data_IF_885168985302
#
_entry.id   IF_885168985302
#
_cell.length_a   1.000
_cell.length_b   1.000
_cell.length_c   1.000
_cell.angle_alpha   90.00
_cell.angle_beta   90.00
_cell.angle_gamma   90.00
#
_symmetry.space_group_name_H-M   'P 1'
#
loop_
_entity.id
_entity.type
_entity.pdbx_description
1 polymer ?
#
# COMPACT_ATOMS: atom_id res chain seq x y z
N UNK A 1 -55.30 -9.05 -36.52
CA UNK A 1 -56.03 -7.59 -36.48
C UNK A 1 -56.53 -8.40 -34.24
N UNK A 2 -56.16 -6.71 -33.92
CA UNK A 2 -57.31 -6.52 -32.27
C UNK A 2 -56.19 -7.12 -31.35
N UNK A 3 -55.33 -6.37 -30.65
CA UNK A 3 -55.18 -5.08 -29.94
C UNK A 3 -55.28 -5.25 -28.29
N UNK A 4 -54.48 -4.92 -27.83
CA UNK A 4 -53.55 -4.69 -26.45
C UNK A 4 -54.82 -4.98 -25.28
N UNK A 5 -54.28 -5.10 -24.17
CA UNK A 5 -54.35 -4.66 -22.60
C UNK A 5 -53.35 -5.69 -22.12
N UNK A 6 -52.21 -5.62 -21.15
CA UNK A 6 -51.80 -4.33 -20.31
C UNK A 6 -50.50 -4.55 -20.05
N UNK A 7 -50.29 -2.92 -20.16
CA UNK A 7 -49.37 -2.16 -18.78
C UNK A 7 -49.08 -3.15 -17.60
N UNK A 8 -47.82 -3.32 -17.57
CA UNK A 8 -47.12 -3.31 -15.87
C UNK A 8 -45.95 -3.63 -16.42
N UNK A 9 -45.49 -2.32 -15.89
CA UNK A 9 -44.92 -1.41 -14.65
C UNK A 9 -43.75 -2.16 -14.23
N UNK A 10 -42.33 -1.26 -14.46
CA UNK A 10 -41.09 -1.60 -13.65
C UNK A 10 -40.52 -2.65 -12.91
N UNK A 11 -39.26 -2.39 -12.52
CA UNK A 11 -38.01 -2.45 -12.04
C UNK A 11 -38.12 -3.62 -11.71
N UNK A 12 -37.46 -4.95 -11.84
CA UNK A 12 -36.55 -5.58 -10.97
C UNK A 12 -35.12 -4.55 -11.71
N UNK A 13 -34.86 -3.91 -10.80
CA UNK A 13 -33.41 -4.09 -9.82
C UNK A 13 -32.73 -5.35 -10.10
N UNK A 14 -31.59 -5.78 -11.23
CA UNK A 14 -30.19 -5.73 -10.81
C UNK A 14 -29.74 -4.89 -9.94
N UNK A 15 -30.31 -4.33 -9.26
CA UNK A 15 -29.14 -3.49 -8.35
C UNK A 15 -28.22 -4.49 -7.56
N UNK A 16 -26.96 -4.57 -8.23
CA UNK A 16 -26.05 -5.38 -7.81
C UNK A 16 -25.44 -5.03 -6.78
N UNK A 17 -25.95 -4.18 -6.00
CA UNK A 17 -25.94 -3.59 -4.74
C UNK A 17 -24.67 -4.46 -3.75
N UNK A 18 -23.45 -4.08 -4.06
CA UNK A 18 -22.54 -4.62 -3.13
C UNK A 18 -21.62 -5.23 -3.84
N UNK A 19 -20.91 -5.10 -4.89
CA UNK A 19 -19.71 -5.97 -5.01
C UNK A 19 -18.87 -5.40 -4.25
N UNK A 20 -18.62 -5.58 -3.09
CA UNK A 20 -17.19 -5.19 -2.15
C UNK A 20 -16.13 -5.72 -3.15
N UNK A 21 -16.17 -5.09 -3.95
CA UNK A 21 -14.93 -5.54 -4.91
C UNK A 21 -13.55 -5.23 -3.76
N UNK A 22 -12.51 -5.79 -3.12
CA UNK A 22 -11.18 -4.92 -2.76
C UNK A 22 -10.76 -4.50 -3.88
N UNK A 23 -10.45 -3.39 -3.57
CA UNK A 23 -9.56 -2.30 -4.68
C UNK A 23 -8.39 -3.26 -5.25
N UNK A 24 -8.41 -2.98 -6.52
CA UNK A 24 -7.49 -3.46 -7.57
C UNK A 24 -6.59 -2.96 -6.91
N UNK A 25 -5.04 -4.25 -6.99
CA UNK A 25 -3.45 -3.44 -6.53
C UNK A 25 -3.51 -1.63 -7.29
N UNK A 26 -3.51 -1.33 -8.64
CA UNK A 26 -3.68 -0.07 -9.39
C UNK A 26 -3.99 0.78 -8.54
N UNK A 27 -5.55 0.66 -8.05
CA UNK A 27 -6.48 1.48 -7.66
C UNK A 27 -5.88 1.90 -6.09
N UNK A 28 -5.23 1.11 -5.55
CA UNK A 28 -4.32 1.04 -4.44
C UNK A 28 -3.00 1.47 -4.30
N UNK A 29 -2.28 1.41 -5.84
CA UNK A 29 -1.47 2.63 -5.61
C UNK A 29 -1.84 3.83 -6.10
N UNK A 30 -2.92 4.25 -6.95
CA UNK A 30 -3.70 5.85 -6.97
C UNK A 30 -4.02 6.43 -5.64
N UNK A 31 -4.68 5.44 -4.82
CA UNK A 31 -4.76 6.18 -3.51
C UNK A 31 -3.49 6.45 -2.34
N UNK A 32 -2.73 5.71 -3.11
CA UNK A 32 -0.96 6.44 -2.38
C UNK A 32 -0.84 7.98 -2.68
N UNK A 33 -1.22 8.49 -3.35
CA UNK A 33 -1.60 9.95 -4.06
C UNK A 33 -2.66 10.90 -4.03
N UNK A 34 -3.80 10.31 -2.96
CA UNK A 34 -4.94 10.95 -2.78
C UNK A 34 -4.14 11.91 -1.88
N UNK A 35 -4.99 13.26 -1.69
CA UNK A 35 -5.20 14.46 -0.63
C UNK A 35 -5.94 14.04 0.39
N UNK A 36 -6.47 12.72 0.72
CA UNK A 36 -7.25 12.23 1.67
C UNK A 36 -6.24 11.26 2.88
N UNK A 37 -5.70 11.68 3.92
CA UNK A 37 -5.17 11.21 4.53
C UNK A 37 -4.87 9.45 4.69
N UNK A 38 -6.61 10.04 4.92
CA UNK A 38 -7.09 8.30 5.02
C UNK A 38 -7.47 7.20 3.83
N UNK A 39 -7.24 7.53 2.90
CA UNK A 39 -6.73 6.75 1.27
C UNK A 39 -5.48 6.29 1.38
N UNK A 40 -4.25 7.25 1.53
CA UNK A 40 -3.24 7.03 1.24
C UNK A 40 -2.82 5.71 2.51
N UNK A 41 -3.32 6.19 3.92
CA UNK A 41 -2.68 5.01 4.62
C UNK A 41 -3.50 3.73 4.96
N UNK A 42 -4.71 3.74 4.29
CA UNK A 42 -5.47 2.29 3.92
C UNK A 42 -4.37 1.56 2.88
N UNK A 43 -4.01 2.50 1.81
CA UNK A 43 -3.32 2.06 0.56
C UNK A 43 -2.02 1.29 1.11
N UNK A 44 -1.39 1.79 1.75
CA UNK A 44 0.20 1.97 2.31
C UNK A 44 -0.15 0.65 3.21
N UNK A 45 -0.76 0.15 4.05
CA UNK A 45 -0.78 -0.89 4.49
C UNK A 45 -1.57 -2.02 3.51
N UNK A 46 -2.36 -2.18 3.21
CA UNK A 46 -3.00 -3.56 2.24
C UNK A 46 -1.89 -3.98 1.19
N UNK A 47 -1.50 -2.51 0.61
CA UNK A 47 -0.47 -3.09 -0.90
C UNK A 47 0.65 -4.03 -0.64
N UNK A 48 1.45 -4.05 0.39
CA UNK A 48 2.33 -4.70 1.32
C UNK A 48 2.10 -6.27 1.41
N UNK A 49 0.47 -6.60 1.74
CA UNK A 49 -0.06 -7.75 1.72
C UNK A 49 -0.71 -8.74 0.70
N UNK A 50 -1.03 -7.65 -0.68
CA UNK A 50 -1.37 -8.29 -1.74
C UNK A 50 -0.11 -9.30 -2.71
N UNK A 51 -0.63 -10.73 -2.63
CA UNK A 51 0.78 -11.39 -3.36
C UNK A 51 0.46 -11.09 -4.97
N UNK A 52 1.88 -11.31 -5.47
CA UNK A 52 1.66 -11.33 -6.92
C UNK A 52 2.05 -9.98 -7.55
N UNK A 53 1.61 -8.56 -6.88
CA UNK A 53 2.22 -7.35 -7.61
C UNK A 53 3.81 -7.02 -7.11
N UNK A 54 4.75 -7.21 -6.89
CA UNK A 54 5.34 -6.73 -6.14
C UNK A 54 5.98 -5.45 -6.95
N UNK A 55 6.01 -5.77 -8.52
CA UNK A 55 6.55 -4.75 -9.08
C UNK A 55 5.51 -3.45 -9.30
N UNK A 56 4.41 -3.27 -8.81
CA UNK A 56 4.00 -2.42 -8.67
C UNK A 56 3.68 -1.91 -7.32
N UNK A 57 4.08 -2.63 -6.45
CA UNK A 57 3.73 -2.27 -5.01
C UNK A 57 5.28 -1.31 -4.14
N UNK A 58 6.32 -2.08 -4.81
CA UNK A 58 7.60 -1.67 -4.45
C UNK A 58 7.73 0.10 -4.36
N UNK A 59 7.59 0.46 -5.97
CA UNK A 59 8.17 1.38 -6.57
C UNK A 59 7.05 2.38 -5.93
N UNK A 60 5.94 2.06 -5.68
CA UNK A 60 4.71 2.46 -5.37
C UNK A 60 4.93 2.85 -3.48
N UNK A 61 5.20 2.05 -2.57
CA UNK A 61 5.82 2.62 -1.31
C UNK A 61 6.87 3.08 -1.47
N UNK A 62 7.59 2.93 -1.85
CA UNK A 62 9.39 3.86 -2.14
C UNK A 62 8.84 5.38 -2.22
N UNK A 63 7.72 5.44 -3.07
CA UNK A 63 6.72 6.99 -3.15
C UNK A 63 6.44 7.31 -1.75
N UNK A 64 5.68 6.50 -1.03
CA UNK A 64 5.20 6.82 0.18
C UNK A 64 6.28 7.09 1.35
N UNK A 65 7.38 7.14 1.12
CA UNK A 65 8.60 7.13 2.11
C UNK A 65 8.53 8.63 2.33
N UNK A 66 7.92 9.45 1.17
CA UNK A 66 7.65 10.86 1.19
C UNK A 66 6.99 11.33 1.67
N UNK A 67 5.75 10.52 2.26
CA UNK A 67 4.43 11.05 2.78
C UNK A 67 4.88 12.35 3.39
N UNK A 68 3.99 13.11 4.15
CA UNK A 68 4.27 14.29 4.63
C UNK A 68 3.61 13.77 6.24
N UNK A 69 2.85 12.95 6.11
CA UNK A 69 2.30 11.97 7.55
C UNK A 69 3.52 11.27 8.01
N UNK A 70 4.08 11.23 9.04
CA UNK A 70 4.87 10.38 10.08
C UNK A 70 4.35 8.82 9.55
N UNK A 71 3.16 8.34 10.10
CA UNK A 71 2.54 7.07 10.03
C UNK A 71 2.01 6.41 8.82
N UNK A 72 2.20 7.07 7.57
CA UNK A 72 1.91 6.93 6.57
C UNK A 72 3.54 6.66 5.81
N UNK A 73 4.86 7.05 6.05
CA UNK A 73 6.14 6.62 6.24
C UNK A 73 6.69 5.55 7.00
N UNK A 74 6.20 5.57 8.33
CA UNK A 74 6.43 4.10 9.01
C UNK A 74 5.86 3.31 8.10
N UNK A 75 4.70 3.25 8.27
CA UNK A 75 4.01 2.22 7.35
C UNK A 75 4.47 1.92 5.85
N UNK A 76 5.02 2.49 5.24
CA UNK A 76 5.87 2.17 4.38
C UNK A 76 7.13 1.36 4.27
N UNK A 77 7.69 2.11 5.17
CA UNK A 77 8.86 1.37 5.48
C UNK A 77 9.03 0.04 6.12
N UNK A 78 8.14 -0.27 7.10
CA UNK A 78 7.13 -1.88 7.19
C UNK A 78 6.63 -2.74 6.37
N UNK A 79 6.24 -2.15 5.39
CA UNK A 79 5.84 -2.79 4.31
C UNK A 79 7.24 -3.15 3.31
N UNK A 80 7.53 -2.57 2.78
CA UNK A 80 8.63 -2.67 1.83
C UNK A 80 10.09 -3.55 2.66
N UNK A 81 10.06 -3.67 4.08
CA UNK A 81 10.81 -4.43 4.95
C UNK A 81 10.02 -6.34 4.83
N UNK A 82 8.72 -6.08 5.22
CA UNK A 82 7.98 -7.55 4.75
C UNK A 82 7.96 -8.29 3.25
N UNK A 83 8.18 -7.56 2.22
CA UNK A 83 8.35 -7.80 0.87
C UNK A 83 9.76 -8.68 1.16
N UNK A 84 10.74 -8.14 2.04
CA UNK A 84 12.11 -8.77 2.40
C UNK A 84 12.87 -8.64 1.29
N UNK A 85 13.84 -9.78 0.36
CA UNK A 85 14.69 -9.24 -0.69
C UNK A 85 14.05 -8.82 -2.00
N UNK A 86 12.25 -9.31 -2.21
CA UNK A 86 11.88 -8.45 -3.20
C UNK A 86 12.07 -7.09 -3.31
N UNK A 87 11.75 -6.42 -2.31
CA UNK A 87 12.07 -4.98 -2.03
C UNK A 87 13.47 -4.30 -2.62
N UNK A 88 14.21 -5.12 -2.87
CA UNK A 88 16.21 -4.98 -2.91
C UNK A 88 16.06 -3.50 -4.04
N UNK A 89 15.18 -2.92 -4.81
CA UNK A 89 15.09 -1.65 -5.02
C UNK A 89 14.77 -0.67 -4.12
N UNK A 90 14.64 -1.04 -2.83
CA UNK A 90 14.03 0.52 -2.22
C UNK A 90 15.23 0.70 -1.17
N UNK A 91 15.91 -0.31 -1.28
CA UNK A 91 17.45 -0.01 -0.53
C UNK A 91 18.04 1.42 -0.43
N UNK A 92 18.12 2.48 -1.48
CA UNK A 92 18.55 3.53 -0.96
C UNK A 92 17.72 4.27 -0.65
N UNK A 93 16.41 4.35 -1.17
CA UNK A 93 15.19 5.44 -0.40
C UNK A 93 15.41 5.28 1.07
N UNK A 94 15.18 3.67 1.74
CA UNK A 94 15.19 3.55 3.27
C UNK A 94 16.43 3.99 4.10
N UNK A 95 17.55 3.71 3.16
CA UNK A 95 18.88 4.27 3.66
C UNK A 95 18.70 6.27 4.18
N UNK A 96 17.89 6.49 2.86
CA UNK A 96 17.51 8.23 3.21
C UNK A 96 16.66 8.37 4.23
N UNK A 97 15.58 7.29 4.32
CA UNK A 97 14.54 7.34 5.32
C UNK A 97 15.37 7.31 6.69
N UNK A 98 16.76 6.81 6.90
CA UNK A 98 17.34 6.38 8.09
C UNK A 98 17.86 8.05 8.98
N UNK A 99 17.29 9.03 8.28
CA UNK A 99 17.54 10.62 8.62
C UNK A 99 16.02 11.05 8.89
N UNK A 100 15.08 10.35 8.56
CA UNK A 100 13.57 11.04 9.06
C UNK A 100 13.87 11.57 10.17
N UNK A 101 13.12 12.54 10.56
CA UNK A 101 12.45 13.38 11.52
C UNK A 101 12.06 12.41 12.56
N UNK A 102 10.77 11.70 12.56
CA UNK A 102 10.71 10.75 13.44
C UNK A 102 11.23 9.43 13.47
N UNK A 103 11.19 9.00 15.16
CA UNK A 103 12.41 8.35 15.64
C UNK A 103 11.62 6.83 15.27
N UNK A 104 10.71 6.67 15.27
CA UNK A 104 9.61 5.63 14.81
C UNK A 104 10.27 5.14 13.73
N UNK A 105 9.74 5.69 12.55
CA UNK A 105 10.27 6.47 11.06
C UNK A 105 12.04 5.65 10.95
N UNK A 106 12.61 6.58 11.29
CA UNK A 106 14.10 5.60 11.34
C UNK A 106 14.50 4.14 11.94
N UNK A 107 13.70 3.80 12.63
CA UNK A 107 13.78 2.44 13.22
C UNK A 107 13.25 1.29 12.16
N UNK A 108 11.90 1.72 11.88
CA UNK A 108 11.60 1.31 10.93
C UNK A 108 12.30 0.93 9.51
N UNK A 109 12.95 1.99 8.91
CA UNK A 109 14.01 1.89 8.22
C UNK A 109 15.31 1.04 8.13
N UNK A 110 15.91 1.18 9.78
CA UNK A 110 16.57 0.29 9.83
C UNK A 110 15.94 -1.28 9.95
N UNK A 111 15.13 -1.54 10.49
CA UNK A 111 14.55 -2.80 10.58
C UNK A 111 13.85 -3.44 9.04
N UNK A 112 13.51 -2.73 8.24
CA UNK A 112 13.96 -2.66 6.79
C UNK A 112 14.62 -3.11 6.18
N UNK A 113 15.70 -2.20 5.89
CA UNK A 113 17.41 -2.58 5.15
C UNK A 113 17.57 -3.61 6.10
N UNK A 114 17.70 -4.70 7.19
CA UNK A 114 17.96 -5.50 7.89
C UNK A 114 16.97 -6.62 6.90
N UNK A 115 15.94 -7.07 7.06
CA UNK A 115 14.49 -7.74 6.41
C UNK A 115 15.30 -7.69 4.68
N UNK A 116 15.51 -6.62 4.33
CA UNK A 116 15.86 -7.02 2.81
C UNK A 116 16.91 -7.68 2.29
N UNK A 117 18.26 -6.97 3.45
CA UNK A 117 19.78 -7.73 3.07
C UNK A 117 20.55 -7.66 4.09
N UNK A 118 20.21 -9.12 4.89
CA UNK A 118 20.41 -9.06 6.49
C UNK A 118 21.95 -8.90 6.16
N UNK A 119 22.52 -9.36 5.48
CA UNK A 119 23.97 -9.62 5.20
C UNK A 119 24.64 -8.18 5.11
N UNK A 120 24.14 -7.42 4.28
CA UNK A 120 24.79 -6.29 4.12
C UNK A 120 24.50 -5.08 5.28
N UNK A 121 23.22 -5.08 5.92
CA UNK A 121 22.58 -4.53 7.11
C UNK A 121 22.37 -5.26 8.12
N UNK A 122 22.97 -6.25 8.87
CA UNK A 122 23.00 -6.99 10.15
C UNK A 122 21.97 -6.49 11.53
N UNK A 123 21.42 -6.83 11.82
CA UNK A 123 20.76 -6.58 12.89
C UNK A 123 21.73 -6.48 14.38
N UNK A 124 21.31 -4.60 14.41
CA UNK A 124 22.09 -4.39 16.11
C UNK A 124 22.72 -5.62 16.70
N UNK A 125 23.60 -5.87 17.44
CA UNK A 125 23.07 -6.73 18.45
C UNK A 125 23.03 -5.79 20.01
N UNK A 126 21.95 -6.42 20.53
CA UNK A 126 21.85 -5.49 21.52
C UNK A 126 22.61 -6.38 22.58
N UNK A 127 23.88 -5.29 22.94
CA UNK A 127 24.84 -5.61 24.28
C UNK A 127 24.50 -5.45 25.38
#
# INVERSE_FOLDING_TARGET
MRVQKRLCVLLCVIACGGCGQKKTTGELVADLKSTQEKDRINAVRILPQRKGDVGQTVPALIGALKDQENDIRWSAAIGLGNLGESAREAIPALQATQRDRDARVREAAGVALTRIDPQKFPARRKL
#
